data_IF_890025540998
#
_entry.id   IF_890025540998
#
_cell.length_a   1.000
_cell.length_b   1.000
_cell.length_c   1.000
_cell.angle_alpha   90.00
_cell.angle_beta   90.00
_cell.angle_gamma   90.00
#
_symmetry.space_group_name_H-M   'P 1'
#
loop_
_entity.id
_entity.type
_entity.pdbx_description
1 polymer ?
#
# COMPACT_ATOMS: atom_id res chain seq x y z
N UNK A 1 -65.79 -15.30 6.46
CA UNK A 1 -64.91 -15.27 5.28
C UNK A 1 -64.27 -14.18 5.42
N UNK A 2 -63.10 -13.96 5.90
CA UNK A 2 -62.19 -13.02 5.42
C UNK A 2 -60.75 -13.69 5.88
N UNK A 3 -59.57 -14.29 4.98
CA UNK A 3 -58.45 -15.13 4.81
C UNK A 3 -57.15 -13.63 4.81
N UNK A 4 -56.48 -14.00 5.78
CA UNK A 4 -55.23 -13.51 5.74
C UNK A 4 -54.06 -14.50 6.30
N UNK A 5 -53.41 -15.48 5.29
CA UNK A 5 -52.40 -16.02 5.48
C UNK A 5 -51.49 -15.32 5.68
N UNK A 6 -50.19 -14.93 6.44
CA UNK A 6 -48.72 -15.09 6.46
C UNK A 6 -47.56 -15.26 7.87
N UNK A 7 -47.43 -16.94 7.93
CA UNK A 7 -46.27 -17.03 8.71
C UNK A 7 -44.81 -16.77 7.66
N UNK A 8 -44.23 -15.89 8.09
CA UNK A 8 -42.69 -15.45 7.80
C UNK A 8 -41.72 -15.53 8.80
N UNK A 9 -41.05 -16.53 9.18
CA UNK A 9 -39.18 -16.68 9.84
C UNK A 9 -38.62 -15.79 10.23
N UNK A 10 -38.42 -15.75 12.07
CA UNK A 10 -37.22 -15.70 12.36
C UNK A 10 -36.18 -15.99 11.90
N UNK A 11 -35.64 -15.39 10.98
CA UNK A 11 -33.95 -16.18 10.83
C UNK A 11 -32.90 -15.34 11.61
N UNK A 12 -32.69 -16.14 12.33
CA UNK A 12 -31.45 -16.20 12.80
C UNK A 12 -30.43 -14.94 12.73
N UNK A 13 -29.90 -14.01 13.39
CA UNK A 13 -28.31 -12.85 12.94
C UNK A 13 -27.48 -13.81 13.13
N UNK A 14 -26.89 -14.49 12.34
CA UNK A 14 -25.33 -14.21 12.15
C UNK A 14 -24.97 -13.28 12.26
N UNK A 15 -24.03 -13.25 13.57
CA UNK A 15 -22.58 -12.24 13.93
C UNK A 15 -21.75 -12.65 12.94
N UNK A 16 -22.02 -12.11 11.81
CA UNK A 16 -20.93 -11.48 10.86
C UNK A 16 -19.58 -10.75 11.27
N UNK A 17 -18.41 -11.51 11.38
CA UNK A 17 -17.79 -9.98 11.89
C UNK A 17 -16.99 -8.70 11.00
N UNK A 18 -17.65 -9.03 10.42
CA UNK A 18 -17.53 -7.96 9.07
C UNK A 18 -18.95 -7.29 8.33
N UNK A 19 -19.29 -6.80 9.46
CA UNK A 19 -20.03 -5.76 9.27
C UNK A 19 -19.31 -4.18 8.96
N UNK A 20 -20.22 -3.91 7.59
CA UNK A 20 -19.38 -2.35 6.82
C UNK A 20 -18.85 -1.24 8.03
N UNK A 21 -20.12 -1.21 8.88
CA UNK A 21 -19.52 -0.15 10.47
C UNK A 21 -18.74 -0.54 10.94
N UNK A 22 -17.91 -1.47 11.22
CA UNK A 22 -16.88 -1.79 11.46
C UNK A 22 -15.16 -1.28 10.62
N UNK A 23 -15.22 -1.60 9.28
CA UNK A 23 -14.87 -0.97 8.26
C UNK A 23 -14.48 0.47 8.53
N UNK A 24 -15.81 1.26 8.70
CA UNK A 24 -15.71 2.57 8.64
C UNK A 24 -15.85 3.42 10.31
N UNK A 25 -15.18 2.57 11.17
CA UNK A 25 -14.93 3.05 12.20
C UNK A 25 -13.25 3.34 12.59
N UNK A 26 -12.73 3.05 11.55
CA UNK A 26 -10.60 2.76 11.53
C UNK A 26 -10.66 4.12 10.98
N UNK A 27 -10.85 5.48 11.76
CA UNK A 27 -9.86 6.27 11.17
C UNK A 27 -10.11 6.86 9.42
N UNK A 28 -11.00 7.60 9.03
CA UNK A 28 -11.10 8.33 8.05
C UNK A 28 -10.54 9.40 7.86
N UNK A 29 -9.31 9.37 7.69
CA UNK A 29 -8.36 10.41 7.29
C UNK A 29 -9.60 11.10 6.17
N UNK A 30 -9.70 12.91 6.13
CA UNK A 30 -10.37 13.32 5.38
C UNK A 30 -9.73 12.99 3.92
N UNK A 31 -10.46 12.94 2.93
CA UNK A 31 -9.85 12.61 1.18
C UNK A 31 -9.03 13.62 0.87
N UNK A 32 -9.07 14.49 1.77
CA UNK A 32 -8.23 15.64 1.26
C UNK A 32 -6.86 15.46 2.14
N UNK A 33 -6.67 15.40 3.55
CA UNK A 33 -5.40 14.89 4.11
C UNK A 33 -5.14 13.42 3.66
N UNK A 34 -5.76 12.49 3.33
CA UNK A 34 -5.17 11.10 2.56
C UNK A 34 -4.77 11.59 1.42
N UNK A 35 -5.26 12.56 0.33
CA UNK A 35 -4.39 12.91 -0.86
C UNK A 35 -3.36 13.39 -0.78
N UNK A 36 -3.24 14.38 0.89
CA UNK A 36 -1.96 15.35 1.16
C UNK A 36 -0.79 14.23 1.83
N UNK A 37 -0.98 13.42 2.17
CA UNK A 37 -0.02 12.61 2.68
C UNK A 37 0.03 10.62 2.09
N UNK A 38 -0.59 10.84 0.47
CA UNK A 38 -0.56 9.76 0.12
C UNK A 38 1.14 9.59 0.00
N UNK A 39 1.81 10.53 -0.67
CA UNK A 39 3.21 10.63 -0.73
C UNK A 39 3.95 9.75 -0.04
N UNK A 40 3.82 10.24 1.19
CA UNK A 40 4.59 10.05 2.72
C UNK A 40 4.02 8.46 2.69
N UNK A 41 2.85 8.09 3.02
CA UNK A 41 2.21 6.95 3.25
C UNK A 41 2.89 5.74 2.37
N UNK A 42 2.88 6.22 0.94
CA UNK A 42 3.90 5.28 -0.02
C UNK A 42 5.54 5.41 0.13
N UNK A 43 5.45 6.20 0.35
CA UNK A 43 6.89 5.81 1.05
C UNK A 43 7.29 4.90 2.02
N UNK A 44 6.30 4.92 2.87
CA UNK A 44 6.66 4.32 3.79
C UNK A 44 6.33 2.70 3.52
N UNK A 45 5.44 2.76 2.93
CA UNK A 45 5.21 0.96 1.75
C UNK A 45 6.23 0.55 1.53
N UNK A 46 6.87 1.69 0.48
CA UNK A 46 8.14 1.07 0.03
C UNK A 46 9.32 0.78 0.95
N UNK A 47 9.23 1.53 1.89
CA UNK A 47 10.36 1.01 3.08
C UNK A 47 10.04 -0.18 3.28
N UNK A 48 9.26 -0.74 3.91
CA UNK A 48 9.01 -1.97 4.19
C UNK A 48 8.93 -2.89 3.53
N UNK A 49 8.28 -2.56 1.60
CA UNK A 49 9.30 -3.79 1.05
C UNK A 49 10.64 -4.06 1.00
N UNK A 50 11.47 -2.93 1.14
CA UNK A 50 12.51 -3.13 1.25
C UNK A 50 13.24 -3.70 2.29
N UNK A 51 12.15 -3.65 3.63
CA UNK A 51 12.88 -4.76 4.80
C UNK A 51 12.29 -5.96 4.33
N UNK A 52 11.22 -6.61 3.71
CA UNK A 52 10.97 -7.55 3.18
C UNK A 52 12.30 -7.95 2.18
N UNK A 53 12.40 -7.53 1.00
CA UNK A 53 12.80 -8.16 -0.21
C UNK A 53 14.35 -8.22 0.14
N UNK A 54 14.57 -6.53 1.04
CA UNK A 54 16.19 -6.52 0.31
C UNK A 54 16.75 -5.57 -0.57
N UNK A 55 16.46 -6.59 -1.84
CA UNK A 55 16.69 -5.89 -3.04
C UNK A 55 15.50 -5.48 -3.58
N UNK A 56 15.37 -4.30 -4.87
CA UNK A 56 14.10 -4.39 -5.63
C UNK A 56 15.00 -3.07 -6.76
N UNK A 57 14.12 -3.72 -8.32
CA UNK A 57 14.51 -3.10 -9.31
C UNK A 57 13.26 -1.89 -9.21
N UNK A 58 13.02 -0.94 -9.94
CA UNK A 58 12.00 0.04 -10.59
C UNK A 58 10.89 -0.67 -10.79
N UNK A 59 11.19 -1.69 -11.72
CA UNK A 59 10.27 -2.59 -12.17
C UNK A 59 9.20 -2.98 -11.44
N UNK A 60 10.08 -4.01 -10.52
CA UNK A 60 9.67 -4.55 -9.33
C UNK A 60 8.69 -3.37 -8.26
N UNK A 61 9.27 -2.26 -7.95
CA UNK A 61 8.07 -1.11 -6.98
C UNK A 61 7.27 -0.73 -7.50
N UNK A 62 7.41 -0.76 -8.81
CA UNK A 62 5.62 -0.39 -10.04
C UNK A 62 4.93 -1.65 -9.69
N UNK A 63 5.49 -2.73 -9.79
CA UNK A 63 4.43 -3.71 -9.60
C UNK A 63 3.55 -4.00 -8.05
N UNK A 64 4.53 -3.88 -7.56
CA UNK A 64 4.32 -3.83 -5.65
C UNK A 64 3.68 -3.01 -5.39
N UNK A 65 3.86 -1.28 -5.95
CA UNK A 65 3.08 -0.19 -5.23
C UNK A 65 1.80 -0.15 -6.37
N UNK A 66 1.52 -0.54 -7.28
CA UNK A 66 1.17 -0.18 -8.40
C UNK A 66 1.04 1.19 -8.90
N UNK A 67 2.12 2.12 -8.87
CA UNK A 67 2.41 3.25 -9.35
C UNK A 67 2.82 3.45 -10.45
N UNK A 68 3.08 4.42 -11.23
CA UNK A 68 3.73 5.03 -12.49
C UNK A 68 4.86 5.02 -12.13
N UNK A 69 6.44 4.27 -13.06
CA UNK A 69 7.43 4.28 -13.19
C UNK A 69 8.02 5.56 -12.75
N UNK A 70 7.77 6.64 -13.08
CA UNK A 70 8.11 8.12 -12.92
C UNK A 70 7.68 8.49 -11.47
N UNK A 71 6.52 8.01 -11.16
CA UNK A 71 6.17 8.17 -9.61
C UNK A 71 7.45 7.10 -8.73
N UNK A 72 7.62 5.88 -8.51
CA UNK A 72 8.55 5.34 -8.35
C UNK A 72 10.11 5.23 -8.28
N UNK A 73 10.30 6.14 -9.59
CA UNK A 73 11.71 6.50 -9.81
C UNK A 73 11.70 8.09 -8.84
N UNK A 74 10.86 8.57 -8.75
CA UNK A 74 11.01 10.42 -7.66
C UNK A 74 10.86 9.45 -5.92
N UNK A 75 10.05 8.53 -5.77
CA UNK A 75 10.26 7.77 -4.35
C UNK A 75 11.19 7.51 -3.98
N UNK A 76 11.76 6.41 -4.81
CA UNK A 76 13.85 6.12 -4.65
C UNK A 76 14.17 7.18 -4.95
N UNK A 77 14.67 7.80 -5.51
CA UNK A 77 15.67 9.15 -5.16
C UNK A 77 15.20 10.08 -3.70
N UNK A 78 13.81 10.15 -3.65
CA UNK A 78 13.21 10.62 -2.29
C UNK A 78 14.31 10.04 -0.77
N UNK A 79 14.10 8.49 -0.57
CA UNK A 79 14.35 7.34 -0.32
C UNK A 79 15.87 7.34 -0.28
N UNK A 80 16.75 7.26 -1.09
CA UNK A 80 17.89 7.55 -1.37
C UNK A 80 18.68 8.76 -0.72
N UNK A 81 18.36 9.94 -1.80
CA UNK A 81 18.64 10.91 -0.76
C UNK A 81 18.36 11.49 0.71
N UNK A 82 17.50 10.90 1.41
CA UNK A 82 17.21 10.57 2.65
C UNK A 82 18.16 9.42 3.25
N UNK A 83 18.76 8.90 2.46
CA UNK A 83 20.12 7.84 3.19
C UNK A 83 19.56 6.46 3.49
N UNK A 84 17.79 6.36 3.48
CA UNK A 84 17.40 4.73 3.86
C UNK A 84 18.06 3.89 2.26
N UNK A 85 17.97 4.61 1.23
CA UNK A 85 18.39 3.07 -0.01
C UNK A 85 19.58 3.45 -0.12
N UNK A 86 20.20 2.65 -1.10
CA UNK A 86 21.62 2.83 -1.94
C UNK A 86 21.25 2.22 -3.16
N UNK A 87 21.19 3.27 -4.15
CA UNK A 87 21.57 2.35 -5.82
C UNK A 87 22.51 1.54 -6.36
N UNK A 88 22.40 0.39 -6.65
CA UNK A 88 23.46 -0.01 -7.11
C UNK A 88 23.02 -0.12 -8.61
N UNK A 89 25.08 -0.14 -9.22
CA UNK A 89 24.69 -0.89 -10.68
C UNK A 89 25.99 -1.71 -11.21
N UNK A 90 24.89 -2.84 -10.93
CA UNK A 90 26.34 -4.03 -11.33
C UNK A 90 27.09 -4.20 -12.25
N UNK A 91 26.64 -3.34 -13.26
CA UNK A 91 27.34 -3.42 -14.39
C UNK A 91 27.54 -1.20 -14.97
N UNK A 92 27.75 -1.05 -16.00
CA UNK A 92 28.05 0.57 -16.49
C UNK A 92 26.53 0.33 -17.33
N UNK A 93 25.48 -0.25 -17.34
CA UNK A 93 24.01 -0.47 -17.96
C UNK A 93 23.51 -0.24 -16.88
N UNK A 94 22.23 1.58 -17.60
CA UNK A 94 21.62 1.61 -16.27
C UNK A 94 20.89 0.55 -16.58
N UNK A 95 20.20 -0.15 -17.21
CA UNK A 95 18.71 -1.32 -17.04
C UNK A 95 19.24 -2.13 -16.02
N UNK A 96 20.31 -2.29 -15.52
CA UNK A 96 20.83 -3.36 -14.75
C UNK A 96 20.61 -2.93 -13.22
N UNK A 97 20.46 -1.60 -12.74
CA UNK A 97 20.29 -1.07 -12.22
C UNK A 97 19.32 -1.24 -10.60
N UNK A 98 19.63 -1.13 -9.51
CA UNK A 98 18.84 -1.93 -8.70
C UNK A 98 19.35 -1.20 -7.34
N UNK A 99 17.65 -1.18 -6.13
CA UNK A 99 18.39 0.14 -4.86
C UNK A 99 18.43 -1.73 -3.81
N UNK A 100 19.24 -1.13 -2.85
CA UNK A 100 19.30 -1.94 -1.71
C UNK A 100 18.80 -0.80 -0.57
N UNK A 101 18.36 -1.37 0.43
CA UNK A 101 18.70 -1.38 1.90
C UNK A 101 19.78 -0.74 2.48
N UNK A 102 19.77 0.47 2.97
CA UNK A 102 20.99 1.13 3.45
C UNK A 102 20.77 0.73 5.00
N UNK A 103 21.78 -0.22 5.55
CA UNK A 103 22.25 -0.53 6.76
C UNK A 103 22.46 0.62 7.75
N UNK A 104 23.05 1.34 7.15
CA UNK A 104 23.50 2.44 8.32
C UNK A 104 22.39 3.79 8.42
N UNK A 105 20.73 3.64 8.35
CA UNK A 105 20.17 4.51 7.88
C UNK A 105 19.18 4.58 9.22
#
# INVERSE_FOLDING_TARGET
>A
MFLDENKINQKTESSNPFTQEKILSQTYISLEEGVKNYSDYRRQQLRILFQKHRLLTIVMVVRFLGCAANTATKDLKSLEAAGYLKKVYPTDSPRSSYYILNENA
#
